data_IF_274724458237
#
_entry.id   IF_274724458237
#
_cell.length_a   1.000
_cell.length_b   1.000
_cell.length_c   1.000
_cell.angle_alpha   90.00
_cell.angle_beta   90.00
_cell.angle_gamma   90.00
#
_symmetry.space_group_name_H-M   'P 1'
#
loop_
_entity.id
_entity.type
_entity.pdbx_description
1 polymer ?
#
# COMPACT_ATOMS: atom_id res chain seq x y z
N UNK A 1 -12.68 19.86 -15.17
CA UNK A 1 -14.11 19.96 -13.72
C UNK A 1 -14.38 18.60 -13.25
N UNK A 2 -14.26 17.50 -14.19
CA UNK A 2 -14.78 16.48 -13.36
C UNK A 2 -13.92 15.63 -12.13
N UNK A 3 -12.96 15.82 -12.75
CA UNK A 3 -11.56 15.62 -11.39
C UNK A 3 -11.93 15.93 -9.70
N UNK A 4 -11.75 17.80 -10.44
CA UNK A 4 -11.89 18.40 -9.14
C UNK A 4 -13.35 18.44 -8.27
N UNK A 5 -14.79 17.81 -8.59
CA UNK A 5 -15.47 16.91 -8.06
C UNK A 5 -15.48 15.34 -7.90
N UNK A 6 -14.74 15.15 -7.79
CA UNK A 6 -14.83 13.67 -7.54
C UNK A 6 -14.26 13.40 -5.88
N UNK A 7 -12.76 14.45 -6.22
CA UNK A 7 -12.23 14.02 -4.44
C UNK A 7 -12.91 15.09 -3.73
N UNK A 8 -13.19 15.05 -2.20
CA UNK A 8 -13.49 16.39 -1.00
C UNK A 8 -12.53 17.05 -0.62
N UNK A 9 -12.85 18.11 -0.15
CA UNK A 9 -11.85 18.68 0.31
C UNK A 9 -10.74 18.15 1.29
N UNK A 10 -10.70 17.61 2.01
CA UNK A 10 -10.29 16.61 2.76
C UNK A 10 -8.91 15.61 1.95
N UNK A 11 -9.52 15.26 0.75
CA UNK A 11 -8.78 14.06 0.64
C UNK A 11 -7.70 15.38 -0.84
N UNK A 12 -8.43 16.66 -1.45
CA UNK A 12 -7.55 17.33 -1.82
C UNK A 12 -6.42 18.10 -0.92
N UNK A 13 -6.82 18.12 0.08
CA UNK A 13 -5.83 18.59 1.15
C UNK A 13 -4.45 17.59 2.01
N UNK A 14 -4.78 16.30 2.31
CA UNK A 14 -4.50 15.17 2.46
C UNK A 14 -3.71 14.75 1.22
N UNK A 15 -3.91 14.93 -0.51
CA UNK A 15 -3.31 14.74 -1.51
C UNK A 15 -2.26 15.70 -1.12
N UNK A 16 -2.37 17.09 -1.42
CA UNK A 16 -1.59 18.47 -1.57
C UNK A 16 -0.31 18.46 -0.50
N UNK A 17 -0.67 18.06 0.61
CA UNK A 17 0.11 17.66 1.56
C UNK A 17 0.92 16.82 1.50
N UNK A 18 0.79 15.24 0.90
CA UNK A 18 1.46 14.22 0.53
C UNK A 18 2.54 14.64 -0.12
N UNK A 19 2.05 15.18 -1.19
CA UNK A 19 2.60 15.60 -2.95
C UNK A 19 4.04 16.70 -2.05
N UNK A 20 3.65 17.77 -1.49
CA UNK A 20 4.40 19.09 -0.66
C UNK A 20 5.38 18.41 0.45
N UNK A 21 5.38 17.70 0.65
CA UNK A 21 6.04 16.78 2.05
C UNK A 21 7.58 16.08 1.14
N UNK A 22 6.34 15.26 0.31
CA UNK A 22 7.41 14.19 -0.13
C UNK A 22 8.70 15.17 -1.25
N UNK A 23 7.96 15.75 -1.63
CA UNK A 23 8.86 16.98 -2.71
C UNK A 23 10.18 18.07 -2.05
N UNK A 24 9.11 18.71 -0.96
CA UNK A 24 10.65 18.93 0.28
C UNK A 24 11.24 18.29 0.55
N UNK A 25 11.00 17.13 1.07
CA UNK A 25 11.49 15.81 1.96
C UNK A 25 13.16 15.70 0.87
N UNK A 26 12.62 15.21 -0.19
CA UNK A 26 13.72 15.08 -1.08
C UNK A 26 14.63 16.05 -1.64
N UNK A 27 14.11 17.10 -1.69
CA UNK A 27 15.31 18.63 -1.85
C UNK A 27 16.03 18.38 -0.79
N UNK A 28 15.08 18.41 0.71
CA UNK A 28 15.70 19.03 1.73
C UNK A 28 16.90 17.89 1.23
N UNK A 29 16.80 16.66 1.92
CA UNK A 29 18.00 15.54 1.96
C UNK A 29 18.70 15.54 0.74
N UNK A 30 18.63 16.16 -0.20
CA UNK A 30 19.51 16.46 -1.63
C UNK A 30 19.20 14.73 -1.99
N UNK A 31 18.27 14.50 -2.55
CA UNK A 31 18.00 12.63 -3.17
C UNK A 31 18.10 13.10 -4.46
N UNK A 32 19.48 12.62 -5.00
CA UNK A 32 19.74 12.65 -6.78
C UNK A 32 18.81 11.85 -7.65
N UNK A 33 18.07 10.74 -7.22
CA UNK A 33 17.39 10.34 -7.67
C UNK A 33 15.93 10.72 -7.94
N UNK A 34 15.86 11.22 -9.54
CA UNK A 34 14.46 11.62 -9.44
C UNK A 34 13.18 10.73 -9.94
N UNK A 35 13.75 9.26 -10.39
CA UNK A 35 12.96 8.01 -10.13
C UNK A 35 12.56 7.51 -8.84
N UNK A 36 12.93 7.78 -7.57
CA UNK A 36 12.96 7.51 -6.57
C UNK A 36 11.47 8.83 -6.33
N UNK A 37 11.86 9.79 -6.27
CA UNK A 37 10.94 11.02 -6.44
C UNK A 37 9.84 10.62 -6.85
N UNK A 38 9.70 10.10 -8.21
CA UNK A 38 8.13 9.57 -9.32
C UNK A 38 7.48 8.40 -8.13
N UNK A 39 8.54 7.80 -8.24
CA UNK A 39 7.74 6.50 -7.65
C UNK A 39 7.31 6.88 -6.52
N UNK A 40 7.48 7.43 -5.34
CA UNK A 40 7.11 8.23 -4.13
C UNK A 40 5.42 8.91 -4.49
N UNK A 41 5.89 9.56 -5.69
CA UNK A 41 4.83 10.36 -5.77
C UNK A 41 3.26 9.67 -6.34
N UNK A 42 3.77 8.88 -7.31
CA UNK A 42 2.74 7.56 -7.83
C UNK A 42 2.46 6.87 -6.67
N UNK A 43 3.35 6.36 -5.71
CA UNK A 43 2.41 5.98 -4.43
C UNK A 43 1.72 6.49 -3.70
N UNK A 44 1.91 7.79 -3.31
CA UNK A 44 1.24 8.44 -2.52
C UNK A 44 -0.29 8.60 -3.79
N UNK A 45 0.06 9.13 -4.49
CA UNK A 45 -1.52 8.95 -5.30
C UNK A 45 -2.31 8.42 -5.54
N UNK A 46 -1.61 7.24 -5.52
CA UNK A 46 -2.33 5.57 -5.41
C UNK A 46 -2.62 5.70 -4.29
N UNK A 47 -2.62 5.79 -3.41
CA UNK A 47 -3.42 5.80 -2.25
C UNK A 47 -4.68 6.42 -1.87
N UNK A 48 -4.82 7.75 -2.29
CA UNK A 48 -5.70 8.39 -2.63
C UNK A 48 -7.02 8.16 -3.38
N UNK A 49 -6.35 7.38 -4.41
CA UNK A 49 -7.55 6.80 -5.31
C UNK A 49 -8.19 5.98 -4.46
N UNK A 50 -7.17 4.47 -3.67
CA UNK A 50 -7.39 3.57 -3.37
C UNK A 50 -8.49 3.77 -1.99
N UNK A 51 -8.22 5.19 -1.73
CA UNK A 51 -9.35 5.58 -0.17
C UNK A 51 -11.01 5.66 -0.91
N UNK A 52 -10.55 6.00 -2.01
CA UNK A 52 -12.15 6.12 -2.72
C UNK A 52 -12.63 4.67 -3.21
N UNK A 53 -11.38 3.36 -3.23
CA UNK A 53 -12.14 2.10 -3.16
C UNK A 53 -12.21 2.24 -5.05
N UNK A 54 -11.31 3.30 -6.08
CA UNK A 54 -11.07 3.06 -7.04
C UNK A 54 -10.02 2.56 -7.58
N UNK A 55 -9.94 1.36 -8.32
CA UNK A 55 -9.31 0.34 -9.33
C UNK A 55 -8.14 0.65 -9.72
N UNK A 56 -8.04 2.49 -9.99
CA UNK A 56 -7.00 3.37 -10.49
C UNK A 56 -5.98 3.30 -9.30
N UNK A 57 -5.98 3.27 -8.24
CA UNK A 57 -5.18 3.07 -7.30
C UNK A 57 -4.54 1.96 -6.82
N UNK A 58 -5.06 0.47 -7.37
CA UNK A 58 -3.94 -0.55 -7.79
C UNK A 58 -3.53 -0.38 -8.65
N UNK A 59 -3.90 0.06 -9.84
CA UNK A 59 -3.03 0.52 -11.31
C UNK A 59 -2.10 1.23 -10.91
N UNK A 60 -1.73 1.73 -10.02
CA UNK A 60 -0.67 3.22 -9.92
C UNK A 60 0.46 2.44 -9.04
N UNK A 61 -0.52 1.38 -7.76
CA UNK A 61 0.72 0.32 -6.96
C UNK A 61 1.35 -0.49 -7.84
N UNK A 62 0.63 -0.96 -8.90
CA UNK A 62 1.23 -1.90 -9.88
C UNK A 62 2.89 -1.09 -10.49
N UNK A 63 2.33 0.29 -10.81
CA UNK A 63 3.85 0.88 -11.54
C UNK A 63 4.70 1.18 -10.65
N UNK A 64 4.07 1.90 -9.59
CA UNK A 64 4.96 1.50 -8.18
C UNK A 64 5.79 1.05 -7.82
N UNK A 65 5.03 -0.37 -7.70
CA UNK A 65 6.00 -1.40 -7.59
C UNK A 65 7.31 -2.21 -8.51
N UNK A 66 7.17 -2.11 -9.82
CA UNK A 66 7.95 -2.21 -10.79
C UNK A 66 8.92 -0.82 -10.80
N UNK A 67 8.55 0.31 -10.38
CA UNK A 67 9.47 1.27 -10.33
C UNK A 67 10.90 1.23 -9.14
N UNK A 68 9.99 0.65 -7.69
CA UNK A 68 10.69 0.72 -7.08
C UNK A 68 11.55 -0.68 -6.78
N UNK A 69 10.99 -1.66 -7.05
CA UNK A 69 11.65 -2.84 -7.37
C UNK A 69 13.12 -2.80 -7.96
N UNK A 70 12.65 -2.10 -9.12
CA UNK A 70 14.00 -1.63 -9.99
C UNK A 70 14.94 -0.60 -9.36
N UNK A 71 14.63 -0.06 -8.45
CA UNK A 71 15.45 1.23 -7.79
C UNK A 71 15.86 0.13 -6.87
N UNK A 72 15.37 -0.76 -5.59
CA UNK A 72 15.92 -1.24 -4.63
C UNK A 72 16.91 -2.54 -5.30
N UNK A 73 16.85 -3.01 -6.62
CA UNK A 73 17.91 -4.00 -7.26
C UNK A 73 18.76 -3.15 -7.31
N UNK A 74 18.43 -1.80 -8.04
CA UNK A 74 20.17 -0.99 -8.12
C UNK A 74 20.89 -1.03 -7.63
N UNK A 75 20.31 -0.64 -5.81
CA UNK A 75 20.85 -0.32 -4.70
C UNK A 75 21.51 -1.63 -4.12
N UNK A 76 21.11 -2.89 -4.10
CA UNK A 76 21.24 -4.03 -4.03
C UNK A 76 20.27 -4.13 -2.45
N UNK A 77 19.14 -3.85 -2.93
CA UNK A 77 18.84 -4.45 -1.85
C UNK A 77 17.35 -5.42 -1.90
N UNK A 78 18.18 -6.55 -1.28
CA UNK A 78 17.25 -7.26 -2.56
C UNK A 78 16.29 -7.79 -1.13
N UNK A 79 16.09 -7.60 0.08
CA UNK A 79 14.62 -7.69 0.39
C UNK A 79 13.73 -6.86 -0.52
N UNK A 80 13.64 -5.81 0.30
CA UNK A 80 12.42 -4.97 -0.93
C UNK A 80 12.37 -5.45 -2.42
N UNK A 81 13.47 -5.70 -3.01
CA UNK A 81 13.00 -6.05 -4.50
C UNK A 81 11.91 -7.43 -4.26
N UNK A 82 12.33 -8.67 -3.75
CA UNK A 82 11.68 -9.67 -3.09
C UNK A 82 10.15 -9.23 -2.76
N UNK A 83 10.24 -8.57 -1.39
CA UNK A 83 8.88 -7.95 -1.07
C UNK A 83 8.04 -6.90 -2.58
N UNK A 84 8.97 -6.17 -3.29
CA UNK A 84 7.55 -5.63 -4.14
C UNK A 84 7.63 -6.19 -5.64
N UNK A 85 8.97 -6.90 -6.21
CA UNK A 85 8.61 -7.78 -7.42
C UNK A 85 8.14 -9.01 -6.95
N UNK A 86 8.47 -9.85 -6.67
CA UNK A 86 7.72 -11.12 -6.28
C UNK A 86 6.56 -10.99 -5.39
N UNK A 87 6.10 -10.13 -4.35
CA UNK A 87 4.19 -10.01 -3.52
C UNK A 87 4.00 -9.07 -3.78
N UNK A 88 4.12 -8.02 -3.72
CA UNK A 88 3.54 -6.93 -3.97
C UNK A 88 3.34 -6.83 -5.17
N UNK A 89 3.82 -6.65 -6.30
CA UNK A 89 3.01 -6.60 -7.95
C UNK A 89 2.42 -7.73 -8.46
N UNK A 90 2.17 -8.88 -7.87
CA UNK A 90 1.46 -10.28 -8.30
C UNK A 90 -0.03 -9.80 -7.66
N UNK A 91 0.27 -9.29 -6.19
CA UNK A 91 -0.85 -9.67 -5.59
C UNK A 91 -1.60 -8.03 -6.04
N UNK A 92 -0.85 -7.13 -6.37
CA UNK A 92 -1.61 -5.69 -6.39
C UNK A 92 -2.40 -5.96 -8.19
N UNK A 93 -1.86 -6.79 -9.04
CA UNK A 93 -2.34 -7.81 -9.89
C UNK A 93 -3.40 -8.32 -9.97
N UNK A 94 -3.59 -8.95 -9.01
CA UNK A 94 -4.90 -9.75 -8.84
C UNK A 94 -5.97 -8.87 -7.72
N UNK A 95 -5.90 -8.00 -7.24
CA UNK A 95 -6.02 -6.88 -6.62
C UNK A 95 -6.60 -6.08 -7.97
N UNK A 96 -6.50 -5.69 -8.36
CA UNK A 96 -7.00 -4.96 -9.50
C UNK A 96 -8.04 -5.43 -10.05
N UNK A 97 -7.40 -6.97 -10.84
CA UNK A 97 -8.29 -7.86 -11.69
C UNK A 97 -9.60 -7.73 -10.79
N UNK A 98 -9.37 -8.48 -9.09
CA UNK A 98 -10.70 -8.27 -8.51
C UNK A 98 -11.26 -7.16 -7.81
N UNK A 99 -10.67 -5.81 -7.71
CA UNK A 99 -11.83 -4.73 -7.95
C UNK A 99 -12.23 -4.46 -9.60
N UNK A 100 -11.86 -4.71 -10.91
CA UNK A 100 -12.10 -4.41 -11.89
C UNK A 100 -13.79 -5.08 -11.93
N UNK A 101 -13.79 -6.39 -11.28
CA UNK A 101 -15.05 -7.59 -11.96
C UNK A 101 -16.04 -7.64 -10.61
N UNK A 102 -15.86 -6.66 -9.98
CA UNK A 102 -16.89 -6.20 -8.80
C UNK A 102 -16.67 -5.17 -8.75
N UNK A 103 -17.93 -4.07 -9.66
CA UNK A 103 -18.36 -2.43 -9.51
C UNK A 103 -19.03 -2.43 -8.39
N UNK A 104 -19.49 -1.68 -7.59
CA UNK A 104 -20.53 -1.45 -7.33
C UNK A 104 -21.42 -0.64 -8.34
N UNK A 105 -22.62 -1.06 -8.10
CA UNK A 105 -23.84 -0.26 -8.53
C UNK A 105 -23.48 -0.20 -9.91
N UNK A 106 -22.67 -0.90 -10.76
CA UNK A 106 -22.10 -1.24 -11.91
C UNK A 106 -21.13 -0.11 -12.01
N UNK A 107 -20.62 0.77 -11.37
CA UNK A 107 -19.73 1.73 -11.31
C UNK A 107 -18.15 1.10 -11.33
N UNK A 108 -17.68 1.31 -12.43
CA UNK A 108 -16.28 1.10 -12.67
C UNK A 108 -15.09 1.46 -11.65
N UNK A 109 -15.82 2.56 -11.66
CA UNK A 109 -14.92 4.05 -10.35
C UNK A 109 -14.97 3.49 -9.04
N UNK A 110 -15.58 2.31 -8.43
CA UNK A 110 -15.88 1.96 -7.40
C UNK A 110 -16.24 0.26 -7.79
N UNK A 111 -15.39 0.04 -6.35
CA UNK A 111 -15.63 -1.37 -5.80
C UNK A 111 -16.19 -1.40 -4.62
N UNK A 112 -17.12 -3.29 -4.93
CA UNK A 112 -17.85 -3.36 -3.90
C UNK A 112 -17.25 -3.95 -2.76
N UNK A 113 -17.09 -3.69 -1.97
CA UNK A 113 -16.60 -3.53 -0.13
C UNK A 113 -17.29 -5.33 0.39
N UNK A 114 -16.23 -6.26 0.47
CA UNK A 114 -16.96 -7.51 1.01
C UNK A 114 -16.39 -7.69 2.42
N UNK A 115 -17.39 -8.17 3.24
CA UNK A 115 -16.70 -9.28 4.42
C UNK A 115 -15.84 -10.38 4.27
N UNK A 116 -14.56 -10.60 5.08
CA UNK A 116 -14.46 -11.57 5.02
C UNK A 116 -15.17 -13.24 5.32
N UNK A 117 -15.13 -13.85 4.79
CA UNK A 117 -15.89 -15.25 5.60
C UNK A 117 -14.98 -16.34 6.81
N UNK A 118 -15.41 -16.87 6.76
CA UNK A 118 -14.10 -18.12 8.24
C UNK A 118 -13.33 -18.28 6.91
N UNK A 119 -13.88 -19.00 5.75
CA UNK A 119 -12.89 -19.57 4.84
C UNK A 119 -11.57 -18.71 4.49
N UNK A 120 -11.65 -17.57 4.11
CA UNK A 120 -10.53 -16.87 3.60
C UNK A 120 -9.62 -16.33 5.21
N UNK A 121 -10.38 -16.10 6.40
CA UNK A 121 -9.56 -16.44 7.36
C UNK A 121 -8.11 -17.46 7.80
N UNK A 122 -8.96 -18.39 7.16
CA UNK A 122 -7.93 -19.86 7.13
C UNK A 122 -7.31 -20.06 6.44
N UNK A 123 -7.44 -19.36 5.30
CA UNK A 123 -6.54 -19.71 3.99
C UNK A 123 -5.43 -18.03 4.50
N UNK A 124 -5.67 -17.00 4.80
CA UNK A 124 -4.88 -16.02 4.98
C UNK A 124 -4.38 -16.61 5.94
N UNK A 125 -4.74 -16.77 7.55
CA UNK A 125 -3.35 -17.72 8.26
C UNK A 125 -2.54 -18.41 7.69
N UNK A 126 -2.98 -19.86 7.31
CA UNK A 126 -2.04 -20.50 6.54
C UNK A 126 -1.18 -20.20 5.83
N UNK A 127 -1.88 -19.09 5.08
CA UNK A 127 0.02 -18.28 3.37
C UNK A 127 0.32 -17.02 4.46
N UNK A 128 -0.26 -16.40 5.26
CA UNK A 128 0.67 -15.43 6.26
C UNK A 128 1.75 -16.70 6.81
N UNK A 129 1.51 -17.59 7.69
CA UNK A 129 2.16 -18.26 8.15
C UNK A 129 3.64 -18.83 7.05
N UNK A 130 2.91 -20.12 6.40
CA UNK A 130 3.89 -20.06 5.08
C UNK A 130 4.87 -18.96 4.30
N UNK A 131 4.50 -18.35 3.87
CA UNK A 131 5.09 -16.65 3.23
C UNK A 131 6.27 -16.11 4.45
N UNK A 132 5.53 -15.87 6.02
CA UNK A 132 6.60 -15.28 6.91
C UNK A 132 7.65 -16.42 6.67
N UNK A 133 7.66 -17.85 7.21
CA UNK A 133 8.41 -18.84 7.16
C UNK A 133 9.84 -19.35 5.99
N UNK A 134 8.75 -18.66 4.75
CA UNK A 134 9.85 -18.91 3.36
C UNK A 134 10.61 -17.83 3.44
N UNK A 135 10.02 -17.01 3.51
CA UNK A 135 10.54 -15.45 3.12
C UNK A 135 11.69 -14.79 4.36
N UNK A 136 11.59 -15.74 5.52
CA UNK A 136 12.52 -15.72 6.95
C UNK A 136 13.60 -16.01 6.23
N UNK A 137 13.68 -17.51 5.89
CA UNK A 137 14.61 -18.02 4.89
C UNK A 137 15.47 -17.79 3.93
N UNK A 138 15.07 -17.10 3.11
CA UNK A 138 14.93 -15.99 2.10
C UNK A 138 16.03 -15.12 2.60
N UNK A 139 15.59 -14.11 3.25
CA UNK A 139 16.32 -12.83 3.92
C UNK A 139 17.22 -13.23 3.91
N UNK A 140 17.39 -14.53 5.19
CA UNK A 140 18.77 -14.90 5.87
C UNK A 140 19.99 -15.19 4.87
N UNK A 141 19.24 -16.14 3.91
CA UNK A 141 20.01 -16.25 2.44
C UNK A 141 20.92 -15.21 2.39
N UNK A 142 20.17 -13.89 1.78
CA UNK A 142 20.83 -12.89 1.28
C UNK A 142 21.03 -11.57 2.10
N UNK A 143 21.46 -12.59 3.39
CA UNK A 143 21.60 -11.52 4.47
C UNK A 143 21.39 -10.06 4.59
N UNK A 144 20.16 -10.55 4.48
CA UNK A 144 19.44 -8.58 4.54
C UNK A 144 19.55 -8.22 5.69
N UNK A 145 19.82 -6.60 6.37
CA UNK A 145 20.18 -5.87 7.56
C UNK A 145 18.87 -6.02 7.95
N UNK A 146 18.62 -6.06 9.68
CA UNK A 146 17.59 -6.14 10.43
C UNK A 146 16.67 -7.53 9.96
N UNK A 147 16.96 -8.63 9.67
CA UNK A 147 16.39 -9.63 9.15
C UNK A 147 14.60 -10.13 10.22
N UNK A 148 14.68 -10.09 10.94
CA UNK A 148 13.23 -9.61 11.88
C UNK A 148 12.49 -8.95 11.88
N UNK A 149 12.62 -7.59 11.36
CA UNK A 149 11.97 -6.36 11.04
C UNK A 149 11.92 -6.60 9.82
N UNK A 150 12.58 -6.76 8.89
CA UNK A 150 11.93 -7.04 7.33
C UNK A 150 11.40 -8.32 7.16
N UNK A 151 11.29 -9.20 7.90
CA UNK A 151 10.44 -10.37 7.59
C UNK A 151 8.92 -10.04 8.09
N UNK A 152 8.93 -9.18 9.69
CA UNK A 152 7.31 -8.15 10.11
C UNK A 152 7.46 -7.70 8.62
N UNK A 153 7.90 -7.01 7.98
CA UNK A 153 7.41 -5.68 6.55
C UNK A 153 6.67 -7.06 5.72
N UNK A 154 7.28 -8.09 5.27
CA UNK A 154 6.79 -9.10 4.40
C UNK A 154 5.58 -9.29 4.95
N UNK A 155 5.38 -9.89 6.29
CA UNK A 155 4.10 -10.63 6.97
C UNK A 155 2.70 -9.06 6.78
N UNK A 156 3.18 -8.11 6.96
CA UNK A 156 2.28 -7.19 7.11
C UNK A 156 1.77 -6.81 5.80
N UNK A 157 2.67 -6.96 4.60
CA UNK A 157 2.76 -6.43 3.38
C UNK A 157 1.65 -7.69 2.89
N UNK A 158 1.83 -9.16 3.17
CA UNK A 158 1.15 -9.94 2.67
C UNK A 158 -0.02 -9.84 3.16
N UNK A 159 -0.53 -9.53 4.26
CA UNK A 159 -1.91 -9.80 5.13
C UNK A 159 -2.59 -8.52 4.27
N UNK A 160 -1.76 -7.05 4.20
CA UNK A 160 -2.94 -6.00 3.75
C UNK A 160 -3.10 -6.19 2.20
N UNK A 161 -2.02 -6.98 1.55
CA UNK A 161 -2.68 -6.94 0.24
C UNK A 161 -3.45 -8.09 -0.23
N UNK A 162 -3.40 -9.66 0.71
CA UNK A 162 -4.42 -10.21 0.52
C UNK A 162 -5.92 -9.61 0.86
N UNK A 163 -6.09 -8.59 1.74
CA UNK A 163 -7.54 -8.59 2.14
C UNK A 163 -7.62 -7.14 1.58
N UNK A 164 -6.55 -6.32 0.58
CA UNK A 164 -7.25 -5.92 -0.88
C UNK A 164 -7.64 -6.43 -1.97
N UNK A 165 -6.96 -7.93 -1.88
CA UNK A 165 -7.74 -8.68 -3.16
C UNK A 165 -9.12 -8.97 -3.12
N UNK A 166 -9.14 -9.32 -1.24
CA UNK A 166 -10.08 -9.66 -0.85
C UNK A 166 -11.69 -8.32 -0.75
N UNK A 167 -10.92 -7.22 -0.80
CA UNK A 167 -11.55 -6.23 -0.98
C UNK A 167 -12.70 -5.64 0.37
N UNK A 168 -11.53 -6.41 1.45
CA UNK A 168 -11.93 -5.84 2.88
C UNK A 168 -11.21 -4.47 3.59
N UNK A 169 -12.01 -3.60 4.49
CA UNK A 169 -11.61 -2.34 4.73
C UNK A 169 -9.95 -2.74 5.38
N UNK A 170 -9.58 -3.57 6.21
CA UNK A 170 -8.71 -3.46 7.03
C UNK A 170 -6.97 -3.84 6.36
N UNK A 171 -7.56 -3.91 4.63
CA UNK A 171 -6.19 -3.91 4.17
C UNK A 171 -5.20 -2.79 4.53
N UNK A 172 -6.11 -1.48 4.61
CA UNK A 172 -5.26 -0.05 4.94
C UNK A 172 -4.93 -0.43 6.46
N UNK A 173 -5.73 -1.04 7.04
CA UNK A 173 -5.32 -0.98 8.81
C UNK A 173 -3.74 -1.84 8.60
N UNK A 174 -3.77 -2.88 7.63
CA UNK A 174 -2.38 -3.79 7.76
C UNK A 174 -1.07 -2.67 6.95
N UNK A 175 -1.66 -2.45 5.93
CA UNK A 175 -0.76 -1.56 5.24
C UNK A 175 -0.18 -0.19 6.08
N UNK A 176 -1.13 0.50 7.12
CA UNK A 176 -0.52 1.29 8.09
C UNK A 176 0.34 0.83 9.11
N UNK A 177 -0.01 -0.64 9.51
CA UNK A 177 1.23 -1.85 10.40
C UNK A 177 1.87 -1.76 9.87
N UNK A 178 2.11 -2.25 8.33
CA UNK A 178 3.87 -1.77 7.65
C UNK A 178 4.35 -0.90 7.44
N UNK A 179 3.66 0.03 7.43
CA UNK A 179 4.36 1.35 7.12
C UNK A 179 5.07 1.99 8.49
N UNK A 180 4.42 1.49 9.92
CA UNK A 180 4.89 1.74 10.87
C UNK A 180 6.75 0.85 10.89
N UNK A 181 6.65 -0.39 10.80
CA UNK A 181 7.30 -1.18 10.40
C UNK A 181 8.51 -0.70 9.55
N UNK A 182 7.87 -0.46 8.61
CA UNK A 182 9.62 0.44 7.58
C UNK A 182 9.57 1.81 7.91
N UNK A 183 9.03 2.59 8.75
CA UNK A 183 9.56 3.78 9.53
C UNK A 183 10.28 3.29 10.17
N UNK A 184 10.33 2.40 10.88
CA UNK A 184 11.28 2.14 12.02
C UNK A 184 12.77 1.14 11.19
N UNK A 185 12.33 0.58 10.05
CA UNK A 185 13.37 -0.09 9.49
C UNK A 185 14.60 1.09 8.70
N UNK A 186 13.89 2.26 8.03
CA UNK A 186 14.69 3.40 7.36
C UNK A 186 15.03 4.06 8.57
N UNK A 187 14.85 4.41 9.77
CA UNK A 187 15.48 4.74 10.50
C UNK A 187 16.33 4.33 11.36
N UNK A 188 16.60 2.77 11.40
CA UNK A 188 17.36 2.15 11.73
C UNK A 188 19.04 2.31 10.75
N UNK A 189 18.27 2.54 9.42
CA UNK A 189 19.61 2.68 7.96
C UNK A 189 20.09 4.25 8.06
N UNK A 190 19.30 5.30 8.50
CA UNK A 190 19.92 6.61 8.63
C UNK A 190 21.16 6.98 8.99
N UNK A 191 21.94 6.02 10.47
CA UNK A 191 23.02 5.82 10.59
C UNK A 191 24.11 6.01 9.36
N UNK A 192 23.64 4.90 8.91
CA UNK A 192 24.61 4.54 7.43
C UNK A 192 24.16 5.62 6.34
N UNK A 193 23.33 6.53 5.74
CA UNK A 193 22.99 6.92 5.13
C UNK A 193 21.76 8.19 5.54
N UNK A 194 21.80 9.51 5.53
CA UNK A 194 20.92 10.41 5.87
C UNK A 194 19.91 10.98 4.71
N UNK A 195 19.91 10.47 3.55
CA UNK A 195 18.97 10.46 2.41
C UNK A 195 18.05 9.76 2.82
N UNK A 196 18.22 8.50 3.90
CA UNK A 196 17.31 7.75 4.51
C UNK A 196 15.80 8.11 4.93
N UNK A 197 16.13 9.70 5.61
CA UNK A 197 15.56 10.10 6.49
C UNK A 197 13.85 10.32 5.36
N UNK A 198 14.36 10.92 4.10
CA UNK A 198 13.08 11.01 2.83
C UNK A 198 12.77 10.07 2.71
N UNK A 199 13.32 8.81 2.84
CA UNK A 199 12.15 7.66 2.76
C UNK A 199 11.66 7.09 4.29
N UNK A 200 11.63 7.28 5.13
CA UNK A 200 11.08 7.68 6.54
C UNK A 200 10.00 8.18 6.41
N UNK A 201 10.46 9.70 5.93
CA UNK A 201 9.29 10.62 5.83
C UNK A 201 8.15 10.06 4.45
N UNK A 202 8.54 9.55 3.64
CA UNK A 202 7.62 8.71 2.73
C UNK A 202 6.57 7.79 3.12
N UNK A 203 7.37 6.82 3.76
CA UNK A 203 6.33 5.88 4.76
C UNK A 203 5.15 6.90 6.09
N UNK A 204 5.93 7.85 6.35
CA UNK A 204 5.10 8.83 7.37
C UNK A 204 3.89 8.83 6.51
N UNK A 205 4.17 9.71 5.80
CA UNK A 205 2.97 10.25 4.57
C UNK A 205 2.08 8.74 4.52
N UNK A 206 2.48 7.90 3.99
CA UNK A 206 1.67 6.18 3.49
C UNK A 206 0.96 5.95 4.75
N UNK A 207 1.36 6.15 5.84
CA UNK A 207 0.19 5.85 7.02
C UNK A 207 -0.98 6.48 7.23
N UNK A 208 -0.39 8.10 7.20
CA UNK A 208 -1.31 8.97 7.69
C UNK A 208 -2.20 8.63 6.31
N UNK A 209 -2.39 8.56 5.19
CA UNK A 209 -2.90 8.19 3.76
C UNK A 209 -4.08 6.86 4.26
N UNK A 210 -3.28 5.37 4.66
CA UNK A 210 -3.66 4.06 4.83
C UNK A 210 -4.62 4.05 6.06
N UNK A 211 -4.28 4.86 7.15
CA UNK A 211 -4.92 6.17 8.47
C UNK A 211 -6.65 6.12 7.76
N UNK A 212 -6.52 7.11 6.99
CA UNK A 212 -7.61 7.51 6.07
C UNK A 212 -8.41 6.97 5.32
N UNK A 213 -7.53 6.33 4.72
CA UNK A 213 -7.70 5.33 3.88
C UNK A 213 -9.36 4.10 4.83
N UNK A 214 -8.64 3.31 5.53
CA UNK A 214 -9.18 2.32 6.05
C UNK A 214 -10.60 2.98 7.35
N UNK A 215 -10.50 4.24 7.63
CA UNK A 215 -11.80 5.40 8.08
C UNK A 215 -12.77 5.25 7.27
N UNK A 216 -12.27 5.30 6.32
CA UNK A 216 -13.09 6.04 4.88
C UNK A 216 -13.55 4.75 4.46
N UNK A 217 -12.85 3.64 3.86
CA UNK A 217 -13.84 2.63 3.42
C UNK A 217 -14.74 1.83 4.84
N UNK A 218 -14.06 1.66 5.91
CA UNK A 218 -15.44 1.13 6.86
C UNK A 218 -16.54 2.00 6.10
N UNK A 219 -16.62 3.29 6.14
CA UNK A 219 -17.68 4.00 6.06
C UNK A 219 -18.03 4.31 4.27
N UNK A 220 -17.58 3.80 3.53
CA UNK A 220 -17.82 3.49 2.29
C UNK A 220 -18.93 2.15 2.43
N UNK A 221 -18.32 0.90 3.39
CA UNK A 221 -18.84 0.11 3.32
C UNK A 221 -19.83 0.08 3.98
N UNK A 222 -20.43 0.80 5.04
CA UNK A 222 -21.52 1.04 5.70
C UNK A 222 -22.69 1.65 5.03
N UNK A 223 -21.96 2.33 3.83
CA UNK A 223 -23.26 3.27 2.85
C UNK A 223 -23.61 1.49 1.74
N UNK A 224 -22.69 1.52 1.18
CA UNK A 224 -22.66 0.32 0.29
C UNK A 224 -23.91 -0.73 0.70
N UNK A 225 -23.82 -1.25 2.05
CA UNK A 225 -24.69 -2.33 2.85
C UNK A 225 -26.38 -1.48 2.83
N UNK A 226 -26.29 -0.39 3.33
CA UNK A 226 -27.58 0.16 3.37
C UNK A 226 -28.45 0.11 1.90
N UNK A 227 -27.50 0.90 1.29
CA UNK A 227 -28.16 0.59 -0.52
C UNK A 227 -28.42 -0.48 -0.92
N UNK A 228 -27.74 -1.76 -0.78
CA UNK A 228 -28.47 -2.52 -1.08
C UNK A 228 -29.17 -3.30 -0.48
N UNK A 229 -29.66 -2.92 1.10
CA UNK A 229 -30.96 -3.32 1.37
C UNK A 229 -31.82 -2.44 1.20
N UNK A 230 -31.72 -1.18 0.72
CA UNK A 230 -33.10 -0.11 0.14
C UNK A 230 -33.48 -1.24 -1.43
N UNK A 231 -32.87 -1.69 -1.84
CA UNK A 231 -33.49 -2.04 -3.21
C UNK A 231 -33.58 -3.65 -3.10
N UNK A 232 -33.78 -4.56 -2.25
CA UNK A 232 -34.31 -5.45 -2.12
C UNK A 232 -35.57 -5.57 -1.27
N UNK A 233 -36.63 -3.86 -1.17
CA UNK A 233 -37.30 -3.91 -0.52
C UNK A 233 -38.63 -3.25 -1.43
#
# INVERSE_FOLDING_TARGET
MALLKYFSKLEWLIWLFSMTTIISSYIFFNQANPLALAASLIGATSLIFSAKANPLGQGLIIIFSVIYAYLSLRNHYYGEVLTYFILTLPMAIFALFSWLSHPFEGKKSQVLISRLNVKDIYVLAFFTFLITIVFYFILDIFHTAFLLVSTLSITTSFIATFLSYKRNPFYALFFALNDVVLIFLWLLEVNSDPSHYSIAICFIIFLINDMYTFFNWIKLQKGQELALKKDKV
#
